data_IF_245444839336
#
_entry.id   IF_245444839336
#
_cell.length_a   1.000
_cell.length_b   1.000
_cell.length_c   1.000
_cell.angle_alpha   90.00
_cell.angle_beta   90.00
_cell.angle_gamma   90.00
#
_symmetry.space_group_name_H-M   'P 1'
#
loop_
_entity.id
_entity.type
_entity.pdbx_description
1 polymer ?
#
# COMPACT_ATOMS: atom_id res chain seq x y z
N UNK A 1 -0.73 -3.75 -8.47
CA UNK A 1 -0.54 -2.14 -8.20
C UNK A 1 -0.49 -1.55 -9.59
N UNK A 2 0.13 -1.81 -10.90
CA UNK A 2 -0.03 -1.14 -12.34
C UNK A 2 -1.43 -1.06 -12.68
N UNK A 3 -2.40 -1.55 -12.57
CA UNK A 3 -3.74 -1.63 -12.90
C UNK A 3 -4.76 -0.63 -11.85
N UNK A 4 -4.13 -0.33 -10.77
CA UNK A 4 -4.45 0.65 -9.66
C UNK A 4 -3.95 2.06 -10.09
N UNK A 5 -2.52 2.17 -10.15
CA UNK A 5 -2.20 3.31 -10.55
C UNK A 5 -2.71 3.89 -12.00
N UNK A 6 -2.99 3.20 -13.44
CA UNK A 6 -3.74 3.53 -14.62
C UNK A 6 -5.21 3.62 -13.99
N UNK A 7 -5.84 3.42 -13.36
CA UNK A 7 -7.41 3.70 -12.99
C UNK A 7 -7.04 5.32 -12.27
N UNK A 8 -6.08 5.49 -11.26
CA UNK A 8 -6.07 6.72 -10.75
C UNK A 8 -5.69 8.09 -11.79
N UNK A 9 -4.69 7.45 -12.99
CA UNK A 9 -4.36 8.75 -13.59
C UNK A 9 -5.46 9.17 -14.55
N UNK A 10 -6.20 8.10 -14.79
CA UNK A 10 -7.54 8.67 -15.15
C UNK A 10 -8.45 9.87 -14.65
N UNK A 11 -8.54 9.88 -13.26
CA UNK A 11 -9.13 10.22 -12.36
C UNK A 11 -8.55 11.69 -11.70
N UNK A 12 -7.00 11.74 -12.16
CA UNK A 12 -6.45 13.04 -11.83
C UNK A 12 -6.58 14.10 -12.19
N UNK A 13 -6.85 13.85 -13.48
CA UNK A 13 -7.35 15.88 -14.07
C UNK A 13 -8.33 16.75 -13.36
N UNK A 14 -9.15 15.93 -12.52
CA UNK A 14 -10.27 16.68 -11.98
C UNK A 14 -10.24 16.79 -10.12
N UNK A 15 -9.38 16.08 -9.33
CA UNK A 15 -9.28 15.63 -8.08
C UNK A 15 -7.81 16.27 -7.85
N UNK A 16 -7.64 16.85 -6.35
CA UNK A 16 -6.84 17.18 -5.62
C UNK A 16 -5.65 15.66 -5.64
N UNK A 17 -4.32 16.03 -5.18
CA UNK A 17 -3.02 15.05 -4.97
C UNK A 17 -3.63 13.96 -3.75
N UNK A 18 -4.13 14.66 -2.74
CA UNK A 18 -4.49 14.59 -1.42
C UNK A 18 -5.82 13.29 -1.59
N UNK A 19 -6.74 13.87 -2.53
CA UNK A 19 -7.83 12.66 -2.62
C UNK A 19 -7.72 11.77 -3.51
N UNK A 20 -6.65 11.72 -4.37
CA UNK A 20 -6.11 10.68 -5.22
C UNK A 20 -5.15 9.70 -4.34
N UNK A 21 -4.74 10.10 -3.40
CA UNK A 21 -3.70 9.42 -2.56
C UNK A 21 -4.55 8.83 -1.19
N UNK A 22 -5.19 9.14 -0.84
CA UNK A 22 -6.41 8.26 -0.04
C UNK A 22 -6.90 7.50 -0.21
N UNK A 23 -7.61 7.68 -2.02
CA UNK A 23 -8.53 6.89 -2.84
C UNK A 23 -7.49 5.50 -3.27
N UNK A 24 -6.21 5.79 -3.67
CA UNK A 24 -5.53 4.61 -3.72
C UNK A 24 -4.68 3.80 -2.57
N UNK A 25 -4.94 4.43 -1.27
CA UNK A 25 -4.69 3.80 -0.11
C UNK A 25 -5.53 3.13 0.34
N UNK A 26 -6.99 3.47 -0.13
CA UNK A 26 -8.25 2.61 0.25
C UNK A 26 -8.34 1.54 -0.66
N UNK A 27 -7.74 1.61 -1.75
CA UNK A 27 -7.66 0.41 -3.04
C UNK A 27 -6.70 -0.57 -2.52
N UNK A 28 -5.74 -0.08 -1.92
CA UNK A 28 -5.28 -1.11 -1.90
C UNK A 28 -5.21 -2.58 -0.44
N UNK A 29 -4.74 -3.54 -1.08
CA UNK A 29 -5.58 -4.90 -0.68
C UNK A 29 -5.19 -5.06 0.90
N UNK A 30 -5.85 -5.70 2.07
CA UNK A 30 -5.67 -5.32 3.29
C UNK A 30 -4.50 -5.89 4.15
N UNK A 31 -3.39 -6.82 3.17
CA UNK A 31 -2.04 -7.14 3.55
C UNK A 31 -1.37 -5.55 3.54
N UNK A 32 -1.75 -4.04 3.22
CA UNK A 32 -1.55 -2.88 3.47
C UNK A 32 -2.05 -2.28 3.96
N UNK A 33 -2.76 -2.72 4.56
CA UNK A 33 -3.60 -1.75 5.99
C UNK A 33 -2.08 -1.06 7.11
N UNK A 34 -1.79 -1.89 7.37
CA UNK A 34 -1.04 -1.60 8.32
C UNK A 34 -0.16 -0.25 7.78
N UNK A 35 0.36 -0.86 7.21
CA UNK A 35 1.67 0.89 6.05
C UNK A 35 0.77 2.04 5.68
N UNK A 36 -0.13 1.89 5.53
CA UNK A 36 -1.28 2.41 4.64
C UNK A 36 -1.76 3.43 5.89
N UNK A 37 -2.05 3.06 7.26
CA UNK A 37 -2.35 3.87 8.21
C UNK A 37 -1.08 4.59 8.48
N UNK A 38 0.07 4.16 9.04
CA UNK A 38 1.04 5.03 9.13
C UNK A 38 1.51 6.07 8.08
N UNK A 39 1.38 5.32 6.76
CA UNK A 39 1.44 6.47 5.59
C UNK A 39 0.27 7.65 5.65
N UNK A 40 -0.78 7.47 5.91
CA UNK A 40 -1.71 8.14 5.92
C UNK A 40 -1.40 9.70 7.36
N UNK A 41 -1.07 9.28 8.11
CA UNK A 41 -0.85 10.11 9.28
C UNK A 41 0.79 10.77 9.09
N UNK A 42 1.11 11.00 7.75
CA UNK A 42 2.42 11.30 6.83
C UNK A 42 1.81 13.07 6.70
N UNK A 43 2.74 14.16 7.01
CA UNK A 43 1.85 15.54 6.79
C UNK A 43 2.09 16.00 5.35
N UNK A 44 3.41 14.77 4.55
CA UNK A 44 3.87 15.13 3.10
C UNK A 44 3.11 14.55 1.98
N UNK A 45 2.11 13.61 2.42
CA UNK A 45 0.97 13.08 1.46
C UNK A 45 0.10 14.13 0.71
N UNK A 46 0.16 15.38 1.08
CA UNK A 46 -0.53 16.41 0.00
C UNK A 46 0.11 16.79 -1.49
N UNK A 47 1.85 17.05 -0.59
CA UNK A 47 2.40 17.48 -1.22
C UNK A 47 3.56 16.17 -2.24
N UNK A 48 3.16 14.87 -1.40
CA UNK A 48 4.16 14.23 -3.19
C UNK A 48 3.55 14.30 -4.46
N UNK A 49 3.86 13.32 -5.08
CA UNK A 49 3.36 13.42 -7.02
C UNK A 49 3.21 11.82 -6.29
N UNK A 50 2.59 11.18 -7.39
CA UNK A 50 1.98 10.04 -7.65
C UNK A 50 3.16 9.65 -8.25
N UNK A 51 4.18 9.77 -9.14
CA UNK A 51 5.64 8.58 -8.97
C UNK A 51 5.68 8.24 -7.62
N UNK A 52 6.13 9.34 -6.81
CA UNK A 52 7.08 8.87 -5.58
C UNK A 52 6.18 8.09 -4.59
N UNK A 53 4.99 8.54 -4.65
CA UNK A 53 3.79 7.66 -4.00
C UNK A 53 4.08 6.20 -4.30
N UNK A 54 4.22 5.72 -5.55
CA UNK A 54 4.77 4.55 -6.22
C UNK A 54 5.78 3.94 -5.87
N UNK A 55 7.09 5.11 -6.08
CA UNK A 55 8.57 4.43 -5.55
C UNK A 55 8.02 4.04 -4.15
N UNK A 56 7.57 4.91 -3.29
CA UNK A 56 7.99 4.72 -1.54
C UNK A 56 6.99 3.42 -1.58
N UNK A 57 6.04 2.85 -2.24
CA UNK A 57 5.19 1.51 -1.94
C UNK A 57 5.83 0.43 -2.41
N UNK A 58 6.84 0.57 -3.68
CA UNK A 58 7.63 -0.46 -4.43
C UNK A 58 8.56 -0.85 -3.12
N UNK A 59 9.10 0.12 -1.88
CA UNK A 59 10.13 -0.75 -1.34
C UNK A 59 9.24 -1.33 -0.36
N UNK A 60 7.66 -1.56 0.39
CA UNK A 60 7.07 -2.20 0.90
C UNK A 60 6.64 -3.50 0.50
N UNK A 61 6.56 -3.56 -1.46
CA UNK A 61 6.15 -4.94 -1.57
C UNK A 61 6.55 -5.66 -1.64
N UNK A 62 7.78 -6.45 -1.28
CA UNK A 62 8.45 -7.99 -0.40
C UNK A 62 7.63 -8.15 0.59
N UNK A 63 7.60 -6.80 1.40
CA UNK A 63 7.53 -7.50 3.17
C UNK A 63 5.87 -7.61 3.10
N UNK A 64 4.74 -6.61 1.63
CA UNK A 64 3.66 -7.34 1.81
C UNK A 64 3.41 -8.34 1.22
N UNK A 65 3.92 -8.94 0.11
CA UNK A 65 4.29 -10.42 -0.66
C UNK A 65 4.33 -11.22 0.46
N UNK A 66 5.31 -11.27 1.62
CA UNK A 66 5.91 -12.06 2.30
C UNK A 66 4.58 -12.15 3.74
N UNK A 67 3.93 -10.88 3.98
CA UNK A 67 2.74 -11.10 4.89
C UNK A 67 1.48 -11.73 3.57
N UNK A 68 1.19 -11.70 3.08
CA UNK A 68 0.13 -12.54 2.14
C UNK A 68 0.81 -13.86 1.81
N UNK A 69 1.70 -14.09 1.96
CA UNK A 69 1.94 -15.46 2.13
C UNK A 69 2.06 -16.18 3.32
N UNK A 70 2.19 -15.51 4.39
CA UNK A 70 1.60 -15.96 6.01
C UNK A 70 0.74 -16.00 5.85
N UNK A 71 -0.16 -15.74 5.37
CA UNK A 71 -1.51 -15.80 5.92
C UNK A 71 -2.43 -17.01 5.19
N UNK A 72 -1.54 -17.82 4.30
CA UNK A 72 -2.31 -18.94 3.74
C UNK A 72 -1.78 -20.44 4.30
N UNK A 73 -0.88 -20.24 5.61
CA UNK A 73 -1.10 -21.56 6.50
C UNK A 73 -2.15 -21.38 7.49
N UNK A 74 -3.31 -21.51 7.09
CA UNK A 74 -4.48 -21.86 7.99
C UNK A 74 -4.06 -23.47 7.87
N UNK A 75 -4.31 -24.12 9.24
CA UNK A 75 -4.70 -25.93 9.73
C UNK A 75 -3.15 -26.02 9.81
N UNK A 76 -2.80 -25.80 10.48
CA UNK A 76 -1.69 -26.39 12.09
C UNK A 76 -0.14 -26.57 11.95
N UNK A 77 0.41 -26.17 12.30
CA UNK A 77 1.76 -26.29 13.38
C UNK A 77 2.66 -25.17 13.82
N UNK A 78 3.01 -25.05 14.91
CA UNK A 78 3.73 -24.18 15.23
C UNK A 78 4.16 -22.51 14.60
N UNK A 79 3.65 -21.50 15.99
CA UNK A 79 4.47 -20.62 16.00
C UNK A 79 5.51 -20.22 15.16
N UNK A 80 6.20 -19.54 14.03
CA UNK A 80 6.99 -18.82 14.09
C UNK A 80 6.37 -17.94 13.12
N UNK A 81 6.26 -16.49 14.22
CA UNK A 81 6.24 -15.38 13.80
C UNK A 81 7.08 -15.08 12.22
N UNK A 82 6.40 -14.57 11.36
CA UNK A 82 7.31 -14.05 10.28
C UNK A 82 8.36 -13.17 10.55
N UNK A 83 9.66 -13.68 10.41
CA UNK A 83 10.51 -12.92 10.57
C UNK A 83 11.09 -11.65 10.96
N UNK A 84 10.98 -11.15 11.03
CA UNK A 84 11.62 -9.65 11.13
C UNK A 84 12.82 -9.20 10.58
N UNK A 85 13.03 -8.94 9.55
CA UNK A 85 14.96 -8.59 9.19
C UNK A 85 15.43 -7.90 10.55
#
# INVERSE_FOLDING_TARGET
LQNLVSQLELLDEKLSHEYVHQKLLRSLSPEWNTHAVVWRNKADLDTMNMDDLYNNLKVYEPEVKRMSSCHTSKWGLVRNTCPKA
#
